data_IF_248250493776
#
_entry.id   IF_248250493776
#
_cell.length_a   1.000
_cell.length_b   1.000
_cell.length_c   1.000
_cell.angle_alpha   90.00
_cell.angle_beta   90.00
_cell.angle_gamma   90.00
#
_symmetry.space_group_name_H-M   'P 1'
#
loop_
_entity.id
_entity.type
_entity.pdbx_description
1 polymer ?
#
# COMPACT_ATOMS: atom_id res chain seq x y z
N UNK A 1 5.38 -72.38 3.17
CA UNK A 1 5.56 -73.72 4.41
C UNK A 1 5.99 -72.62 5.82
N UNK A 2 5.54 -71.78 6.17
CA UNK A 2 4.52 -72.26 7.88
C UNK A 2 5.99 -72.25 9.06
N UNK A 3 5.87 -70.94 9.50
CA UNK A 3 6.04 -70.99 11.53
C UNK A 3 6.79 -69.74 11.81
N UNK A 4 6.12 -68.31 12.10
CA UNK A 4 5.58 -68.45 13.48
C UNK A 4 6.12 -68.18 14.71
N UNK A 5 6.06 -67.37 15.77
CA UNK A 5 6.13 -67.17 17.06
C UNK A 5 7.47 -66.21 16.89
N UNK A 6 7.35 -65.22 18.11
CA UNK A 6 6.36 -64.68 19.26
C UNK A 6 6.71 -63.80 19.50
N UNK A 7 5.55 -62.71 20.34
CA UNK A 7 5.80 -61.72 21.07
C UNK A 7 6.96 -61.48 21.78
N UNK A 8 7.64 -60.41 22.50
CA UNK A 8 7.99 -59.86 23.66
C UNK A 8 8.07 -58.59 24.17
N UNK A 9 7.67 -58.04 24.81
CA UNK A 9 8.44 -57.29 25.89
C UNK A 9 8.87 -55.85 25.55
N UNK A 10 7.96 -54.71 26.03
CA UNK A 10 8.31 -53.08 25.84
C UNK A 10 9.45 -53.11 26.86
N UNK A 11 10.61 -52.39 26.56
CA UNK A 11 11.43 -51.50 27.70
C UNK A 11 11.06 -49.69 27.37
N UNK A 12 10.43 -49.58 28.07
CA UNK A 12 10.30 -47.80 28.04
C UNK A 12 12.31 -47.46 28.20
N UNK A 13 12.39 -46.37 27.63
CA UNK A 13 13.77 -45.89 27.39
C UNK A 13 13.66 -44.45 26.59
N UNK A 14 13.16 -43.48 27.97
CA UNK A 14 13.39 -41.48 27.56
C UNK A 14 14.76 -42.05 27.43
N UNK A 15 15.85 -41.12 26.77
CA UNK A 15 16.71 -40.43 26.86
C UNK A 15 17.03 -39.59 25.42
N UNK A 16 16.88 -38.18 25.56
CA UNK A 16 17.58 -37.29 24.43
C UNK A 16 18.29 -37.65 23.10
N UNK A 17 18.32 -37.31 22.35
CA UNK A 17 19.19 -36.51 21.20
C UNK A 17 18.91 -36.18 19.88
N UNK A 18 18.65 -35.03 19.22
CA UNK A 18 19.21 -34.71 18.40
C UNK A 18 19.41 -34.99 16.85
N UNK A 19 18.47 -34.88 15.88
CA UNK A 19 18.77 -35.03 14.48
C UNK A 19 17.83 -35.33 13.26
N UNK A 20 17.19 -33.69 13.15
CA UNK A 20 17.02 -33.52 11.34
C UNK A 20 15.71 -35.10 10.64
N UNK A 21 14.86 -34.37 10.80
CA UNK A 21 13.93 -34.18 9.80
C UNK A 21 13.78 -33.22 8.63
N UNK A 22 14.59 -33.74 7.90
CA UNK A 22 14.36 -32.89 6.24
C UNK A 22 12.91 -33.38 5.64
N UNK A 23 12.15 -32.10 6.10
CA UNK A 23 11.09 -31.68 5.46
C UNK A 23 11.22 -31.23 3.93
N UNK A 24 10.75 -31.85 2.92
CA UNK A 24 10.32 -31.38 1.18
C UNK A 24 10.33 -29.55 1.64
N UNK A 25 11.04 -29.33 0.60
CA UNK A 25 11.29 -27.97 -0.39
C UNK A 25 10.17 -27.93 -1.13
N UNK A 26 9.65 -27.13 -0.37
CA UNK A 26 8.25 -26.53 -1.22
C UNK A 26 9.15 -24.69 -1.72
N UNK A 27 9.11 -24.73 -3.30
CA UNK A 27 10.10 -23.44 -3.95
C UNK A 27 8.71 -22.26 -3.62
N UNK A 28 9.45 -21.50 -2.59
CA UNK A 28 8.83 -19.90 -2.30
C UNK A 28 8.80 -19.47 -3.77
N UNK A 29 7.35 -18.79 -3.85
CA UNK A 29 7.34 -17.41 -4.60
C UNK A 29 5.98 -16.54 -3.85
N UNK A 30 6.79 -15.99 -2.81
CA UNK A 30 5.61 -15.39 -1.91
C UNK A 30 5.30 -14.13 -2.46
N UNK A 31 4.07 -14.25 -2.84
CA UNK A 31 3.22 -12.89 -3.39
C UNK A 31 3.69 -11.58 -1.62
N UNK A 32 4.55 -10.72 -2.49
CA UNK A 32 5.16 -9.80 -2.32
C UNK A 32 3.67 -8.77 -0.97
N UNK A 33 3.79 -9.21 0.23
CA UNK A 33 2.56 -8.35 0.91
C UNK A 33 2.80 -6.59 0.66
N UNK A 34 0.89 -6.81 0.32
CA UNK A 34 0.29 -5.92 0.40
C UNK A 34 0.61 -5.47 1.83
N UNK A 35 0.57 -4.13 2.02
CA UNK A 35 -0.18 -3.51 3.10
C UNK A 35 -1.26 -3.24 3.41
N UNK A 36 -2.46 -4.16 4.10
CA UNK A 36 -3.83 -4.02 4.31
C UNK A 36 -3.68 -3.28 4.82
N UNK A 37 -4.02 -1.76 4.55
CA UNK A 37 -4.91 -0.59 5.38
C UNK A 37 -5.45 0.02 4.70
N UNK A 38 -5.88 0.00 3.30
CA UNK A 38 -6.72 0.53 2.50
C UNK A 38 -7.78 -0.03 1.84
N UNK A 39 -7.88 -1.22 1.66
CA UNK A 39 -8.65 -1.98 0.57
C UNK A 39 -9.99 -2.28 1.02
N UNK A 40 -10.91 -0.99 1.57
CA UNK A 40 -12.46 -0.85 1.76
C UNK A 40 -13.23 0.14 0.84
N UNK A 41 -12.29 0.98 0.41
CA UNK A 41 -13.02 1.80 -0.86
C UNK A 41 -12.76 2.01 -2.11
N UNK A 42 -13.94 1.13 -2.77
CA UNK A 42 -13.55 1.20 -4.27
C UNK A 42 -13.59 2.42 -4.96
N UNK A 43 -12.69 2.74 -5.92
CA UNK A 43 -12.35 4.47 -6.48
C UNK A 43 -14.01 4.73 -7.10
N UNK A 44 -13.73 5.68 -7.13
CA UNK A 44 -15.07 6.12 -7.59
C UNK A 44 -15.27 6.12 -8.97
N UNK A 45 -16.64 5.64 -9.73
CA UNK A 45 -16.06 5.40 -11.13
C UNK A 45 -17.44 6.30 -11.55
N UNK A 46 -17.23 6.13 -12.85
CA UNK A 46 -18.35 7.37 -13.55
C UNK A 46 -17.99 8.27 -14.09
N UNK A 47 -19.24 9.51 -14.58
CA UNK A 47 -18.76 10.79 -14.60
C UNK A 47 -18.08 11.93 -13.46
N UNK A 48 -17.06 12.91 -13.55
CA UNK A 48 -16.65 13.53 -12.65
C UNK A 48 -17.68 14.51 -11.70
N UNK A 49 -17.34 13.86 -10.63
CA UNK A 49 -18.68 14.95 -9.69
C UNK A 49 -17.75 16.14 -9.58
N UNK A 50 -18.46 17.18 -10.11
CA UNK A 50 -17.89 18.49 -10.34
C UNK A 50 -17.89 19.38 -9.01
N UNK A 51 -18.84 19.25 -8.40
CA UNK A 51 -19.24 19.82 -6.94
C UNK A 51 -17.93 19.61 -5.88
N UNK A 52 -17.96 18.00 -5.57
CA UNK A 52 -16.86 17.16 -4.94
C UNK A 52 -15.35 17.71 -5.64
N UNK A 53 -15.70 17.95 -7.02
CA UNK A 53 -13.92 18.53 -7.48
C UNK A 53 -13.58 19.72 -6.77
N UNK A 54 -14.31 20.54 -7.10
CA UNK A 54 -14.66 21.94 -6.44
C UNK A 54 -14.23 22.07 -4.85
N UNK A 55 -14.63 20.23 -4.27
CA UNK A 55 -14.28 20.63 -2.94
C UNK A 55 -13.01 20.62 -2.81
N UNK A 56 -12.47 19.24 -3.30
CA UNK A 56 -10.99 18.25 -3.61
C UNK A 56 -9.98 19.88 -3.73
N UNK A 57 -10.62 20.84 -4.12
CA UNK A 57 -9.43 22.24 -4.84
C UNK A 57 -9.49 23.15 -4.02
N UNK A 58 -10.49 23.07 -3.16
CA UNK A 58 -10.49 24.09 -1.79
C UNK A 58 -9.44 23.57 -0.59
N UNK A 59 -9.89 21.72 -0.61
CA UNK A 59 -8.79 21.11 0.07
C UNK A 59 -7.47 20.92 -0.21
N UNK A 60 -6.87 20.84 -1.59
CA UNK A 60 -5.95 20.89 -2.51
C UNK A 60 -5.03 21.98 -1.91
N UNK A 61 -5.12 23.08 -1.83
CA UNK A 61 -5.16 24.44 -1.35
C UNK A 61 -4.93 24.79 -0.19
N UNK A 62 -6.09 24.50 0.86
CA UNK A 62 -5.85 24.82 2.38
C UNK A 62 -4.72 23.72 2.74
N UNK A 63 -5.17 22.81 2.53
CA UNK A 63 -4.12 21.58 2.77
C UNK A 63 -2.71 21.86 2.91
N UNK A 64 -2.36 22.65 1.86
CA UNK A 64 -0.86 22.97 1.42
C UNK A 64 -0.28 22.30 0.36
N UNK A 65 -1.40 21.76 0.01
CA UNK A 65 -0.56 20.41 -1.65
C UNK A 65 0.07 21.44 -2.71
N UNK A 66 -0.16 22.68 -2.55
CA UNK A 66 0.39 23.28 -3.80
C UNK A 66 1.40 23.89 -3.78
N UNK A 67 2.00 23.78 -2.23
CA UNK A 67 3.35 24.02 -1.50
C UNK A 67 4.35 23.28 -1.98
N UNK A 68 4.29 21.64 -2.80
CA UNK A 68 5.40 20.72 -2.73
C UNK A 68 4.67 20.11 -4.14
N UNK A 69 3.79 20.41 -4.67
CA UNK A 69 3.20 19.88 -5.98
C UNK A 69 2.23 20.36 -7.38
N UNK A 70 2.78 20.68 -8.07
CA UNK A 70 1.53 21.09 -9.44
C UNK A 70 0.80 20.10 -9.74
N UNK A 71 -0.09 20.27 -10.76
CA UNK A 71 -1.05 19.32 -11.59
C UNK A 71 -0.48 19.96 -12.86
N UNK A 72 0.07 19.15 -13.59
CA UNK A 72 0.65 19.48 -14.89
C UNK A 72 1.79 20.96 -15.19
N UNK A 73 2.38 21.27 -14.44
CA UNK A 73 3.38 22.25 -13.78
C UNK A 73 4.85 21.26 -14.25
N UNK A 74 5.01 20.00 -13.92
CA UNK A 74 6.14 19.34 -13.50
C UNK A 74 6.72 19.14 -11.93
N UNK A 75 7.83 18.36 -11.44
CA UNK A 75 8.33 18.35 -10.38
C UNK A 75 8.72 19.62 -9.44
N UNK A 76 8.26 19.84 -8.33
CA UNK A 76 8.58 20.97 -7.52
C UNK A 76 9.30 20.25 -6.06
N UNK A 77 8.85 20.31 -5.10
CA UNK A 77 9.64 19.41 -3.77
C UNK A 77 9.33 18.03 -3.45
N UNK A 78 7.98 17.92 -4.19
CA UNK A 78 7.18 16.83 -4.96
C UNK A 78 6.97 16.46 -6.63
N UNK A 79 6.38 15.24 -6.75
CA UNK A 79 6.24 14.85 -7.77
C UNK A 79 4.95 15.47 -8.36
N UNK A 80 4.87 16.01 -10.04
CA UNK A 80 3.98 15.93 -10.83
C UNK A 80 2.33 15.67 -10.55
N UNK A 81 1.68 15.92 -10.07
CA UNK A 81 0.70 14.68 -10.27
C UNK A 81 -0.32 15.00 -11.23
N UNK A 82 -0.24 15.63 -12.45
CA UNK A 82 -0.78 15.40 -13.54
C UNK A 82 -0.78 13.56 -13.95
N UNK A 83 -1.91 13.45 -14.29
CA UNK A 83 -2.34 11.98 -14.56
C UNK A 83 -1.56 10.79 -13.37
N UNK A 84 -1.83 10.93 -12.06
CA UNK A 84 -1.61 10.49 -11.00
C UNK A 84 -2.80 9.55 -10.97
N UNK A 85 -4.09 9.64 -10.89
CA UNK A 85 -5.18 9.08 -10.89
C UNK A 85 -5.02 7.51 -12.02
N UNK A 86 -4.98 7.88 -12.89
CA UNK A 86 -4.28 6.76 -13.94
C UNK A 86 -3.05 6.20 -13.23
N UNK A 87 -2.13 6.56 -12.89
CA UNK A 87 -0.73 5.38 -12.38
C UNK A 87 -0.92 5.35 -10.83
N UNK A 88 -1.63 5.21 -10.10
CA UNK A 88 -1.94 4.69 -9.12
C UNK A 88 -3.47 4.38 -8.58
N UNK A 89 -3.49 3.34 -7.96
CA UNK A 89 -4.49 2.91 -7.25
C UNK A 89 -5.18 3.68 -6.97
N UNK A 90 -6.90 4.11 -6.51
CA UNK A 90 -7.17 4.93 -5.44
C UNK A 90 -6.66 4.89 -4.06
N UNK A 91 -6.70 3.59 -3.67
CA UNK A 91 -6.60 3.23 -2.35
C UNK A 91 -5.17 3.81 -1.67
N UNK A 92 -4.29 3.58 -3.13
CA UNK A 92 -3.05 4.00 -2.66
C UNK A 92 -2.83 5.98 -2.32
N UNK A 93 -3.20 6.39 -3.57
CA UNK A 93 -3.14 7.47 -3.26
C UNK A 93 -4.32 8.26 -2.10
N UNK A 94 -5.05 7.66 -1.90
CA UNK A 94 -5.91 7.75 -0.33
C UNK A 94 -4.96 7.75 0.76
N UNK A 95 -4.21 6.17 0.89
CA UNK A 95 -3.65 5.89 1.81
C UNK A 95 -2.43 6.68 2.10
N UNK A 96 -1.64 7.34 0.99
CA UNK A 96 -0.27 8.43 0.52
C UNK A 96 -0.79 9.83 1.63
N UNK A 97 -1.76 10.34 0.97
CA UNK A 97 -2.47 11.59 1.73
C UNK A 97 -3.47 11.21 3.27
N UNK A 98 -3.84 10.18 3.71
CA UNK A 98 -3.88 10.26 4.95
C UNK A 98 -3.12 9.88 6.12
N UNK A 99 -1.89 9.47 5.88
CA UNK A 99 -0.76 8.37 5.88
C UNK A 99 0.42 8.28 6.06
N UNK A 100 0.82 9.71 5.23
CA UNK A 100 1.95 9.24 4.27
C UNK A 100 3.29 8.98 5.29
N UNK A 101 3.34 9.18 6.59
CA UNK A 101 4.57 8.17 7.65
C UNK A 101 4.59 6.67 7.46
N UNK A 102 3.45 6.66 7.28
CA UNK A 102 3.31 4.76 7.39
C UNK A 102 4.03 4.34 6.12
N UNK A 103 3.36 5.01 4.89
CA UNK A 103 3.72 4.75 3.31
C UNK A 103 5.23 5.10 2.89
N UNK A 104 6.13 6.22 3.42
CA UNK A 104 7.06 6.81 3.28
C UNK A 104 8.20 5.79 4.51
N UNK A 105 7.51 4.65 4.85
CA UNK A 105 8.26 3.47 6.13
C UNK A 105 8.34 1.97 5.50
N UNK A 106 6.95 2.35 4.89
CA UNK A 106 6.86 0.61 4.79
C UNK A 106 6.38 0.10 2.99
N UNK A 107 5.80 1.19 2.52
CA UNK A 107 5.07 1.00 0.63
C UNK A 107 6.39 1.21 0.03
N UNK A 108 6.43 0.26 -0.89
CA UNK A 108 7.57 0.48 -1.74
C UNK A 108 7.94 1.50 -3.15
N UNK A 109 6.63 1.71 -3.78
CA UNK A 109 6.38 2.99 -3.94
C UNK A 109 6.90 4.04 -3.65
N UNK A 110 6.35 4.80 -2.34
CA UNK A 110 5.93 5.90 -1.71
C UNK A 110 8.24 5.70 -1.14
N UNK A 111 8.55 4.77 -0.85
CA UNK A 111 10.11 4.27 -0.14
C UNK A 111 10.79 4.71 -1.57
N UNK A 112 10.61 4.79 -2.81
CA UNK A 112 11.58 5.11 -4.18
C UNK A 112 11.11 6.64 -4.18
N UNK A 113 9.64 7.02 -4.06
CA UNK A 113 9.34 8.73 -4.23
C UNK A 113 10.25 9.59 -3.42
N UNK A 114 10.27 8.59 -2.02
CA UNK A 114 11.17 9.75 -0.88
C UNK A 114 12.76 9.65 -1.15
N UNK A 115 13.05 8.79 -1.89
CA UNK A 115 14.99 8.80 -2.33
C UNK A 115 14.98 9.48 -3.76
N UNK A 116 13.79 9.62 -4.24
CA UNK A 116 14.16 10.89 -5.81
C UNK A 116 13.99 12.48 -5.17
N UNK A 117 12.77 12.55 -4.30
CA UNK A 117 12.47 13.74 -4.00
C UNK A 117 13.17 14.61 -2.61
N UNK A 118 12.98 16.48 -2.74
CA UNK A 118 13.91 16.42 -1.76
C UNK A 118 12.93 16.74 0.15
N UNK A 119 11.76 16.42 -0.38
CA UNK A 119 10.77 16.72 0.52
C UNK A 119 9.95 15.82 1.37
N UNK A 120 10.16 14.98 2.01
CA UNK A 120 9.33 13.67 2.45
C UNK A 120 7.54 14.36 2.79
N UNK A 121 6.52 13.46 2.29
CA UNK A 121 5.15 14.62 2.56
C UNK A 121 5.15 13.84 4.11
N UNK A 122 4.57 15.10 4.31
CA UNK A 122 4.23 14.71 5.95
C UNK A 122 2.41 14.68 5.99
N UNK A 123 1.98 14.49 7.40
CA UNK A 123 0.68 14.76 7.75
C UNK A 123 -0.21 15.80 7.54
N UNK A 124 -1.21 15.88 6.26
CA UNK A 124 -1.78 17.39 6.91
C UNK A 124 -3.09 17.01 6.89
N UNK A 125 -3.54 16.24 7.99
CA UNK A 125 -4.74 16.31 8.53
C UNK A 125 -6.15 15.99 7.75
N UNK A 126 -5.67 15.03 6.56
CA UNK A 126 -6.49 14.41 5.70
C UNK A 126 -7.49 13.36 6.55
N UNK A 127 -8.87 13.76 5.96
CA UNK A 127 -10.13 12.94 6.47
C UNK A 127 -9.57 11.64 5.23
N UNK A 128 -10.45 10.69 5.42
CA UNK A 128 -10.33 9.31 4.29
C UNK A 128 -11.64 10.31 3.48
N UNK A 129 -13.02 11.08 3.51
CA UNK A 129 -13.60 11.68 2.96
C UNK A 129 -12.60 13.06 2.19
N UNK A 130 -12.26 13.74 2.65
CA UNK A 130 -11.37 14.76 2.15
C UNK A 130 -10.39 14.54 1.41
N UNK A 131 -9.77 13.16 1.33
CA UNK A 131 -9.32 12.36 0.45
C UNK A 131 -9.82 12.14 -1.17
N UNK A 132 -11.11 11.52 -0.77
CA UNK A 132 -12.01 11.39 -2.02
C UNK A 132 -12.49 12.42 -2.82
N UNK A 133 -12.42 14.00 -1.83
CA UNK A 133 -12.73 14.81 -2.79
C UNK A 133 -11.20 15.69 -3.09
N UNK A 134 -10.36 15.03 -2.82
CA UNK A 134 -8.84 15.69 -3.36
C UNK A 134 -8.56 14.80 -4.86
N UNK A 135 -8.93 13.45 -4.68
CA UNK A 135 -9.14 12.54 -5.30
C UNK A 135 -9.91 12.67 -6.87
N UNK A 136 -10.91 13.40 -6.70
CA UNK A 136 -11.87 13.53 -7.59
C UNK A 136 -11.55 14.86 -8.57
N UNK A 137 -11.18 15.84 -7.48
CA UNK A 137 -10.29 17.52 -7.79
C UNK A 137 -9.37 16.63 -9.47
N UNK A 138 -8.43 15.96 -8.47
CA UNK A 138 -7.25 15.23 -9.63
C UNK A 138 -7.65 14.56 -10.75
N UNK A 139 -8.75 13.97 -11.10
CA UNK A 139 -9.78 13.13 -12.12
C UNK A 139 -10.02 14.61 -13.04
N UNK A 140 -10.47 15.56 -12.58
CA UNK A 140 -10.77 16.70 -12.77
C UNK A 140 -9.40 17.66 -13.38
N UNK A 141 -8.98 17.69 -13.21
CA UNK A 141 -7.42 18.50 -13.98
C UNK A 141 -7.19 17.41 -14.80
N UNK A 142 -7.14 16.41 -15.06
CA UNK A 142 -6.76 15.57 -15.76
C UNK A 142 -7.72 15.11 -17.17
N UNK A 143 -8.73 15.45 -17.03
CA UNK A 143 -9.86 15.64 -18.09
C UNK A 143 -9.77 16.57 -19.02
N UNK A 144 -8.88 17.71 -18.63
CA UNK A 144 -8.91 19.24 -19.33
C UNK A 144 -7.94 19.58 -19.77
#
# INVERSE_FOLDING_TARGET
MIKRFGTFVSLLGLLAGCGGEAAEEQPAAEEAATPAVAAAAEAPSGPIDTALAGSGEQLFQTRGCIGCHTVGGGPLNGPDLQGVTDRREYGWIVAMVTNPDSMLQNDPVALELKAEYPTPMTDMGVSPDDARAIFEYLRSRESQ
#
